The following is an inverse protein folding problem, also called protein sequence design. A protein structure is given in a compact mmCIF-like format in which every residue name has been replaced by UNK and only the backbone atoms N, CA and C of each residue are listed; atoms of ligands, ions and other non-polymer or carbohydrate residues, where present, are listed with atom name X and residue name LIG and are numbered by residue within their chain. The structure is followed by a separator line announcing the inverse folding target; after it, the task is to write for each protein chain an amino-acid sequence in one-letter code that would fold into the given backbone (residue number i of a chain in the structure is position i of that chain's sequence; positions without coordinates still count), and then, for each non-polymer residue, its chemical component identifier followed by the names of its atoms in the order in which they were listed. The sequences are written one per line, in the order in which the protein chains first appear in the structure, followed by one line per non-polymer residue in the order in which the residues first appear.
data_IF_547001210687
#
_entry.id   IF_547001210687
#
_cell.length_a   1.000
_cell.length_b   1.000
_cell.length_c   1.000
_cell.angle_alpha   90.00
_cell.angle_beta   90.00
_cell.angle_gamma   90.00
#
_symmetry.space_group_name_H-M   'P 1'
#
loop_
_entity.id
_entity.type
_entity.pdbx_description
1 polymer ?
#
# COMPACT_ATOMS: atom_id res chain seq x y z
N UNK A 1 -1.33 -11.89 15.69
CA UNK A 1 -1.51 -11.14 16.21
C UNK A 1 -1.44 -11.16 16.01
N UNK A 2 -1.26 -10.47 15.37
CA UNK A 2 -1.70 -9.99 15.33
C UNK A 2 -1.13 -9.49 15.65
N UNK A 3 -0.92 -9.47 16.10
CA UNK A 3 -1.10 -8.76 16.39
C UNK A 3 -1.00 -8.33 16.47
N UNK A 4 -0.61 -8.63 17.04
CA UNK A 4 -0.52 -8.14 17.43
C UNK A 4 -0.76 -7.52 17.13
N UNK A 5 -0.54 -7.63 16.13
CA UNK A 5 -1.23 -6.87 15.23
C UNK A 5 -2.17 -6.40 15.58
N UNK A 6 -1.45 -5.22 15.76
CA UNK A 6 -2.65 -3.98 15.75
C UNK A 6 -3.56 -3.53 14.32
N UNK A 7 -4.69 -3.45 14.07
CA UNK A 7 -5.35 -3.46 12.72
C UNK A 7 -4.92 -1.79 12.97
N UNK A 8 -4.62 -1.15 11.79
CA UNK A 8 -4.02 -0.37 11.27
C UNK A 8 -5.92 1.14 11.69
N UNK A 9 -5.24 2.23 11.81
CA UNK A 9 -6.81 2.44 11.94
C UNK A 9 -7.78 3.16 11.07
N UNK A 10 -7.71 2.71 10.19
CA UNK A 10 -7.88 2.68 8.69
C UNK A 10 -8.83 1.83 8.33
N UNK A 11 -8.69 1.01 9.06
CA UNK A 11 -9.35 -0.50 8.80
C UNK A 11 -10.23 -0.96 10.27
N UNK A 12 -10.77 -0.30 10.68
CA UNK A 12 -11.47 -1.62 11.89
C UNK A 12 -11.70 -3.00 11.57
N UNK A 13 -11.26 -3.42 13.06
CA UNK A 13 -11.93 -4.98 12.79
C UNK A 13 -11.21 -5.54 11.94
N UNK A 14 -10.35 -5.48 11.46
CA UNK A 14 -9.55 -6.29 10.18
C UNK A 14 -7.99 -6.28 9.77
N UNK A 15 -7.45 -7.07 11.22
CA UNK A 15 -5.97 -6.87 11.26
C UNK A 15 -5.32 -7.12 9.78
N UNK A 16 -4.42 -6.99 10.05
CA UNK A 16 -3.48 -7.03 8.42
C UNK A 16 -3.36 -8.80 8.93
N UNK A 17 -2.89 -9.01 7.74
CA UNK A 17 -2.07 -10.62 7.97
C UNK A 17 -1.17 -10.93 9.02
N UNK A 18 -1.23 -12.04 9.24
CA UNK A 18 0.15 -12.38 9.85
C UNK A 18 1.32 -12.02 9.54
N UNK A 19 2.63 -12.02 9.89
CA UNK A 19 3.94 -12.01 8.86
C UNK A 19 3.86 -12.84 8.03
N UNK A 20 3.96 -12.06 6.16
CA UNK A 20 3.70 -13.04 5.56
C UNK A 20 5.18 -13.19 4.76
N UNK A 21 5.62 -14.12 4.37
CA UNK A 21 6.82 -13.63 3.34
C UNK A 21 6.31 -13.58 1.79
N UNK A 22 6.83 -12.52 1.57
CA UNK A 22 6.99 -11.77 -0.23
C UNK A 22 6.82 -13.18 -0.98
N UNK A 23 6.28 -13.28 -1.96
CA UNK A 23 6.00 -14.59 -2.99
C UNK A 23 6.41 -13.90 -4.23
N UNK A 24 6.58 -12.80 -4.51
CA UNK A 24 6.61 -12.06 -5.80
C UNK A 24 8.04 -11.24 -6.34
N UNK A 25 8.66 -10.82 -6.91
CA UNK A 25 10.20 -9.79 -7.05
C UNK A 25 9.78 -8.49 -6.82
N UNK A 26 10.66 -8.06 -6.56
CA UNK A 26 10.83 -5.99 -5.49
C UNK A 26 10.82 -6.13 -6.46
N UNK A 27 9.51 -5.10 -6.95
CA UNK A 27 9.43 -3.97 -8.15
C UNK A 27 9.70 -2.71 -7.46
N UNK A 28 10.58 -1.91 -7.67
CA UNK A 28 11.43 -0.85 -7.47
C UNK A 28 10.89 0.42 -8.32
N UNK A 29 10.32 1.20 -7.25
CA UNK A 29 9.85 2.87 -8.06
C UNK A 29 10.40 3.91 -7.44
N UNK A 30 10.09 5.64 -7.64
CA UNK A 30 10.49 6.09 -7.36
C UNK A 30 9.92 7.06 -5.91
N UNK A 31 10.70 6.41 -5.22
CA UNK A 31 9.70 6.62 -3.81
C UNK A 31 9.05 5.45 -3.28
N UNK A 32 8.97 4.31 -3.87
CA UNK A 32 7.90 3.57 -3.38
C UNK A 32 8.48 2.25 -3.96
N UNK A 33 7.72 1.21 -3.22
CA UNK A 33 8.26 -0.48 -4.13
C UNK A 33 6.99 -1.09 -3.65
N UNK A 34 7.19 -2.18 -4.78
CA UNK A 34 5.84 -2.96 -4.67
C UNK A 34 6.20 -4.42 -4.37
N UNK A 35 5.71 -5.24 -3.94
CA UNK A 35 6.19 -6.92 -3.78
C UNK A 35 4.46 -7.40 -3.36
N UNK A 36 4.59 -8.64 -4.09
CA UNK A 36 3.56 -9.88 -3.69
C UNK A 36 3.95 -10.23 -2.54
N UNK A 37 2.60 -10.41 -1.68
CA UNK A 37 3.18 -11.01 -0.49
C UNK A 37 2.11 -12.13 -0.21
N UNK A 38 0.79 -12.59 -0.95
CA UNK A 38 0.17 -12.78 -0.74
C UNK A 38 -1.09 -13.38 -2.15
N UNK A 39 -1.16 -14.60 -2.68
CA UNK A 39 -1.94 -14.76 -3.93
C UNK A 39 -2.62 -16.12 -3.32
N UNK A 40 -4.03 -15.69 -3.73
CA UNK A 40 -4.61 -17.16 -3.52
C UNK A 40 -6.24 -16.46 -4.68
N UNK A 41 -6.61 -17.75 -5.19
CA UNK A 41 -7.93 -17.58 -5.93
C UNK A 41 -8.59 -16.74 -5.74
N UNK A 42 -8.69 -15.86 -6.51
CA UNK A 42 -9.60 -14.23 -6.34
C UNK A 42 -9.51 -13.59 -6.17
N UNK A 43 -8.28 -13.39 -5.13
CA UNK A 43 -7.43 -12.49 -4.12
C UNK A 43 -5.96 -12.34 -4.13
N UNK A 44 -5.92 -11.42 -3.99
CA UNK A 44 -4.62 -11.01 -3.19
C UNK A 44 -3.71 -9.87 -2.48
N UNK A 45 -2.93 -9.70 -2.04
CA UNK A 45 -2.41 -9.01 -1.05
C UNK A 45 -0.78 -8.34 -1.90
N UNK A 46 -0.49 -7.07 -1.44
CA UNK A 46 0.31 -6.39 -1.94
C UNK A 46 0.96 -5.34 -0.63
N UNK A 47 2.25 -5.43 -0.46
CA UNK A 47 2.44 -4.40 0.25
C UNK A 47 3.70 -3.59 -0.87
N UNK A 48 3.45 -2.13 -0.45
CA UNK A 48 3.90 -0.94 -0.93
C UNK A 48 4.84 -0.27 -0.14
N UNK A 49 6.12 0.05 0.56
CA UNK A 49 6.82 0.94 0.85
C UNK A 49 6.93 2.16 0.24
N UNK A 50 7.03 3.39 1.27
CA UNK A 50 6.79 4.33 0.57
C UNK A 50 7.72 4.96 1.45
N UNK A 51 9.12 5.87 0.44
CA UNK A 51 10.37 6.45 0.90
C UNK A 51 10.27 7.86 1.09
N UNK A 52 10.30 8.52 1.77
CA UNK A 52 10.38 9.93 1.76
C UNK A 52 11.91 10.22 1.17
N UNK A 53 11.93 10.61 -0.17
CA UNK A 53 13.21 11.40 -0.53
C UNK A 53 13.51 12.42 -0.69
N UNK A 54 12.68 13.49 -0.24
CA UNK A 54 12.94 14.57 0.07
C UNK A 54 13.13 15.31 1.42
N UNK A 55 13.88 16.17 1.79
CA UNK A 55 14.77 16.92 2.77
C UNK A 55 14.02 17.50 3.74
N UNK A 56 12.47 17.41 3.77
CA UNK A 56 11.46 17.56 4.70
C UNK A 56 10.47 16.47 5.27
N UNK A 57 9.94 16.43 6.53
CA UNK A 57 9.05 15.68 6.90
C UNK A 57 7.46 15.22 6.11
N UNK A 58 7.63 14.25 5.54
CA UNK A 58 6.11 14.35 4.84
C UNK A 58 5.05 13.71 5.40
N UNK A 59 4.69 14.90 5.80
CA UNK A 59 3.02 14.55 6.57
C UNK A 59 2.00 14.17 6.20
N UNK A 60 1.22 14.46 4.91
CA UNK A 60 0.56 14.05 3.77
C UNK A 60 1.03 13.46 2.83
N UNK A 61 0.30 12.38 2.61
CA UNK A 61 0.54 12.07 1.43
C UNK A 61 -0.28 11.35 0.07
N UNK A 62 -0.49 10.73 -0.65
CA UNK A 62 -1.85 11.10 -1.80
C UNK A 62 -0.61 9.40 -2.83
N UNK A 63 -1.39 8.62 -3.24
CA UNK A 63 -1.10 7.33 -3.72
C UNK A 63 -2.37 6.93 -4.59
N UNK A 64 -2.21 6.74 -5.72
CA UNK A 64 -3.11 6.07 -6.62
C UNK A 64 -2.43 4.92 -7.78
N UNK A 65 -3.09 4.27 -8.04
CA UNK A 65 -2.55 2.85 -8.37
C UNK A 65 -3.70 2.10 -9.82
N UNK A 66 -3.95 1.41 -10.06
CA UNK A 66 -4.27 0.69 -10.73
C UNK A 66 -3.89 -0.98 -10.45
N UNK A 67 -5.22 -1.83 -10.39
CA UNK A 67 -4.76 -3.27 -10.27
C UNK A 67 -5.88 -3.76 -11.32
N UNK A 68 -5.27 -3.64 -12.40
CA UNK A 68 -6.34 -4.53 -13.68
C UNK A 68 -6.74 -6.02 -13.57
N UNK A 69 -7.73 -6.19 -13.41
CA UNK A 69 -8.99 -6.61 -13.67
C UNK A 69 -9.20 -7.21 -11.92
N UNK A 70 -8.99 -6.71 -10.84
CA UNK A 70 -8.96 -7.00 -9.58
C UNK A 70 -9.32 -5.47 -8.86
N UNK A 71 -10.23 -5.24 -7.83
CA UNK A 71 -11.02 -4.34 -6.99
C UNK A 71 -10.35 -4.38 -5.62
N UNK A 72 -9.43 -3.19 -5.08
CA UNK A 72 -9.05 -3.45 -3.93
C UNK A 72 -9.87 -2.91 -2.69
N UNK A 73 -9.54 -3.63 -2.15
CA UNK A 73 -10.90 -3.29 -0.94
C UNK A 73 -10.52 -3.43 0.62
N UNK A 74 -9.34 -3.85 0.94
CA UNK A 74 -8.73 -3.63 1.79
C UNK A 74 -7.34 -3.07 2.08
N UNK A 75 -6.85 -1.88 3.15
CA UNK A 75 -5.94 -1.29 3.19
C UNK A 75 -5.35 -1.17 4.91
N UNK A 76 -4.16 -1.49 4.56
CA UNK A 76 -3.55 -1.30 6.13
C UNK A 76 -2.43 -0.46 6.11
N UNK A 77 -2.35 0.22 6.93
CA UNK A 77 -1.21 1.53 6.82
C UNK A 77 -1.50 2.88 6.79
N UNK A 78 -3.02 2.72 5.48
CA UNK A 78 -3.10 4.04 5.09
C UNK A 78 -4.65 4.19 5.23
N UNK A 79 -5.37 5.11 4.60
CA UNK A 79 -6.59 5.41 4.56
C UNK A 79 -7.00 5.20 2.85
N UNK A 80 -8.17 4.20 2.94
CA UNK A 80 -8.88 3.89 1.31
C UNK A 80 -9.85 5.54 1.19
N UNK A 81 -9.42 5.88 0.46
CA UNK A 81 -9.93 6.69 -0.48
C UNK A 81 -10.83 6.57 -1.31
N UNK A 82 -10.92 5.60 -2.32
CA UNK A 82 -11.49 5.32 -3.70
C UNK A 82 -10.48 3.70 -3.74
N UNK A 83 -11.69 2.93 -3.27
CA UNK A 83 -10.83 1.62 -3.86
C UNK A 83 -11.86 1.24 -5.52
N UNK A 84 -11.41 -0.36 -5.70
CA UNK A 84 -11.85 -0.59 -7.18
C UNK A 84 -10.43 -0.87 -7.93
N UNK A 85 -10.69 -1.09 -9.67
CA UNK A 85 -9.59 -1.00 -9.70
C UNK A 85 -8.51 0.10 -10.28
N UNK A 86 -9.05 1.14 -9.62
CA UNK A 86 -8.51 2.24 -9.58
C UNK A 86 -8.42 2.99 -8.40
N UNK A 87 -7.52 2.55 -7.59
CA UNK A 87 -7.81 2.71 -6.19
C UNK A 87 -6.60 4.24 -5.66
N UNK A 88 -7.28 4.97 -4.70
CA UNK A 88 -6.63 5.83 -3.98
C UNK A 88 -6.38 6.20 -2.59
N UNK A 89 -5.51 5.83 -2.13
CA UNK A 89 -5.32 6.11 -0.83
C UNK A 89 -4.36 6.80 -0.11
N UNK A 90 -4.36 7.24 1.03
CA UNK A 90 -3.94 8.62 1.35
C UNK A 90 -3.04 8.37 2.90
N UNK A 91 -2.24 9.13 3.37
CA UNK A 91 -1.80 8.77 4.75
C UNK A 91 -2.97 8.56 5.99
N UNK A 92 -2.95 7.51 7.10
CA UNK A 92 -3.44 8.28 8.10
C UNK A 92 -3.55 9.58 9.22
N UNK A 93 -4.78 9.81 9.36
CA UNK A 93 -4.99 10.66 10.14
C UNK A 93 -4.15 10.54 11.54
N UNK A 94 -3.46 11.41 11.88
CA UNK A 94 -3.01 11.64 13.05
C UNK A 94 -1.65 10.64 12.83
N UNK A 95 -1.31 9.97 11.52
CA UNK A 95 -0.15 9.39 11.51
C UNK A 95 1.32 10.43 11.94
N UNK A 96 2.29 10.04 12.41
CA UNK A 96 3.45 11.08 12.17
C UNK A 96 3.82 11.33 11.18
N UNK A 97 4.61 12.15 10.56
CA UNK A 97 5.49 12.21 9.45
C UNK A 97 6.81 11.42 9.51
N UNK A 98 6.67 11.34 7.75
CA UNK A 98 7.59 10.44 7.27
C UNK A 98 8.93 11.23 7.21
N UNK A 99 9.93 11.09 8.35
CA UNK A 99 10.97 11.83 8.05
C UNK A 99 11.94 11.29 7.18
N UNK A 100 13.03 12.59 6.62
CA UNK A 100 13.42 12.56 5.12
C UNK A 100 14.31 11.10 5.15
N UNK A 101 14.50 10.40 4.57
CA UNK A 101 14.75 9.46 4.49
C UNK A 101 14.24 7.70 4.79
N UNK A 102 12.80 8.35 5.88
CA UNK A 102 12.08 7.48 6.11
C UNK A 102 11.36 6.97 5.41
N UNK A 103 10.64 5.58 6.29
CA UNK A 103 9.79 4.58 4.95
C UNK A 103 8.73 4.42 5.88
N UNK A 104 7.30 4.06 5.03
CA UNK A 104 6.25 3.83 5.50
C UNK A 104 5.74 2.57 4.98
N UNK A 105 5.08 1.45 5.93
CA UNK A 105 4.97 0.29 4.94
C UNK A 105 2.92 0.68 4.86
N UNK A 106 2.86 0.21 3.82
CA UNK A 106 0.83 0.22 3.26
C UNK A 106 0.86 -1.12 2.33
N UNK A 107 -0.24 -2.14 3.46
CA UNK A 107 -0.73 -3.61 2.44
C UNK A 107 -1.99 -3.11 2.23
N UNK A 108 -2.29 -3.61 0.50
CA UNK A 108 -3.38 -3.45 0.38
C UNK A 108 -3.89 -5.30 0.13
N UNK A 109 -5.14 -5.20 0.18
CA UNK A 109 -5.84 -6.33 -0.57
C UNK A 109 -7.08 -6.39 -1.79
N UNK A 110 -6.80 -7.64 -2.27
CA UNK A 110 -7.84 -6.87 -3.74
C UNK A 110 -8.10 -8.38 -4.23
N UNK A 111 -9.64 -7.89 -4.71
CA UNK A 111 -10.18 -8.95 -5.13
C UNK A 111 -10.55 -9.39 -6.53
N UNK A 112 -9.64 -10.56 -7.10
CA UNK A 112 -9.62 -10.77 -8.48
C UNK A 112 -7.84 -11.45 -8.52
N UNK A 113 -7.81 -11.44 -10.10
CA UNK A 113 -6.48 -12.14 -10.10
C UNK A 113 -5.10 -11.22 -9.76
N UNK A 114 -4.19 -11.85 -9.51
CA UNK A 114 -2.69 -10.87 -8.94
C UNK A 114 -2.32 -10.19 -9.78
N UNK A 115 -1.87 -9.26 -10.01
CA UNK A 115 -1.44 -8.12 -10.71
C UNK A 115 -0.62 -7.10 -10.53
N UNK A 116 0.68 -6.82 -11.06
CA UNK A 116 1.40 -5.36 -10.41
C UNK A 116 0.65 -4.14 -10.66
N UNK A 117 0.44 -3.41 -9.54
CA UNK A 117 0.06 -2.16 -9.84
C UNK A 117 0.60 -1.35 -11.11
N UNK A 118 -0.27 -0.55 -11.70
CA UNK A 118 0.13 0.13 -12.56
C UNK A 118 -0.42 1.43 -12.95
N UNK A 119 0.43 2.93 -13.92
CA UNK A 119 0.27 4.06 -13.29
C UNK A 119 -0.10 4.74 -12.17
N UNK A 120 1.09 3.80 -11.36
CA UNK A 120 1.13 4.95 -9.83
C UNK A 120 1.80 6.05 -9.70
N UNK A 121 0.53 6.47 -9.13
CA UNK A 121 1.47 8.21 -8.40
C UNK A 121 1.41 8.31 -7.16
N UNK A 122 2.72 8.87 -6.92
CA UNK A 122 2.86 9.16 -5.42
C UNK A 122 3.07 11.13 -5.55
N UNK A 123 1.98 11.33 -4.92
CA UNK A 123 2.06 12.58 -4.72
C UNK A 123 1.83 13.71 -5.93
N UNK A 124 1.44 12.95 -7.03
CA UNK A 124 1.50 13.48 -8.13
C UNK A 124 2.31 13.17 -9.47
N UNK A 125 3.80 12.58 -8.53
CA UNK A 125 4.80 12.10 -9.76
C UNK A 125 4.45 10.50 -9.95
N UNK A 126 4.82 10.13 -11.32
CA UNK A 126 5.01 9.09 -11.46
C UNK A 126 6.15 8.25 -10.65
N UNK A 127 5.56 7.05 -10.08
CA UNK A 127 6.53 5.84 -9.57
C UNK A 127 7.20 5.13 -10.46
N UNK A 128 7.00 4.87 -11.71
CA UNK A 128 7.86 4.52 -12.24
C UNK A 128 7.22 3.16 -13.09
N UNK A 129 5.72 2.80 -12.33
CA UNK A 129 5.23 1.52 -12.76
C UNK A 129 3.67 1.79 -12.91
#
# INVERSE_FOLDING_TARGET
PPAAGQPPAGQPGTPPPATTAPIGPLIEGKGITYQLVQRDEGYFEGKMVITNRTDRPMKTWKLTFRTPGADVKNIWGARLVHGGEKAEIRNLDGAPAIPPGGTWDVQFGAAGPASTPKGCELNGGTCGF
#
